data_IF_394659889298
#
_entry.id   IF_394659889298
#
_cell.length_a   1.000
_cell.length_b   1.000
_cell.length_c   1.000
_cell.angle_alpha   90.00
_cell.angle_beta   90.00
_cell.angle_gamma   90.00
#
_symmetry.space_group_name_H-M   'P 1'
#
loop_
_entity.id
_entity.type
_entity.pdbx_description
1 polymer ?
#
# COMPACT_ATOMS: atom_id res chain seq x y z
N UNK A 1 -2.35 56.48 -62.08
CA UNK A 1 -3.25 56.38 -60.72
C UNK A 1 -3.37 54.94 -60.43
N UNK A 2 -3.41 54.89 -59.09
CA UNK A 2 -3.82 54.15 -58.38
C UNK A 2 -3.67 53.37 -58.29
N UNK A 3 -2.53 52.71 -57.71
CA UNK A 3 -2.41 51.41 -57.11
C UNK A 3 -2.33 51.24 -56.03
N UNK A 4 -3.68 50.54 -55.96
CA UNK A 4 -4.22 49.79 -54.53
C UNK A 4 -3.27 48.89 -53.68
N UNK A 5 -3.24 48.80 -52.97
CA UNK A 5 -2.13 47.76 -52.24
C UNK A 5 -3.31 47.18 -51.19
N UNK A 6 -3.62 46.18 -51.43
CA UNK A 6 -4.22 45.35 -50.29
C UNK A 6 -3.11 44.40 -49.62
N UNK A 7 -2.77 45.35 -48.72
CA UNK A 7 -1.45 44.59 -47.36
C UNK A 7 -2.32 43.76 -46.62
N UNK A 8 -2.37 42.39 -47.05
CA UNK A 8 -2.82 41.45 -46.25
C UNK A 8 -1.78 41.30 -44.97
N UNK A 9 -2.03 41.51 -44.21
CA UNK A 9 -1.19 41.47 -42.73
C UNK A 9 -1.44 40.34 -42.18
N UNK A 10 -1.39 39.47 -42.87
CA UNK A 10 -1.17 38.10 -41.93
C UNK A 10 -0.55 37.72 -40.48
N UNK A 11 -1.33 37.87 -39.53
CA UNK A 11 -0.92 38.04 -38.34
C UNK A 11 -1.36 36.45 -37.77
N UNK A 12 -0.04 35.83 -38.13
CA UNK A 12 -0.52 34.38 -37.54
C UNK A 12 0.11 34.32 -36.37
N UNK A 13 -0.86 34.57 -35.50
CA UNK A 13 -1.11 33.94 -34.19
C UNK A 13 -0.67 32.56 -33.71
N UNK A 14 1.24 32.80 -33.83
CA UNK A 14 1.00 30.80 -33.39
C UNK A 14 0.84 30.75 -31.85
N UNK A 15 -0.52 30.30 -31.40
CA UNK A 15 -0.28 30.15 -29.57
C UNK A 15 -0.09 28.63 -30.04
N UNK A 16 0.98 28.56 -29.61
CA UNK A 16 1.81 27.36 -28.76
C UNK A 16 1.34 27.51 -27.67
N UNK A 17 0.55 26.71 -27.44
CA UNK A 17 -0.14 26.00 -26.41
C UNK A 17 0.88 25.01 -25.58
N UNK A 18 2.02 25.39 -25.20
CA UNK A 18 2.61 24.36 -23.84
C UNK A 18 1.63 23.90 -23.00
N UNK A 19 1.36 23.09 -23.71
CA UNK A 19 0.51 22.35 -22.67
C UNK A 19 1.76 21.70 -21.90
N UNK A 20 2.01 22.22 -20.74
CA UNK A 20 2.95 21.80 -19.92
C UNK A 20 2.15 20.59 -18.88
N UNK A 21 1.73 19.28 -19.40
CA UNK A 21 1.74 18.30 -19.09
C UNK A 21 2.93 18.09 -17.45
N UNK A 22 2.24 18.40 -16.42
CA UNK A 22 2.89 18.24 -15.48
C UNK A 22 2.21 16.52 -15.44
N UNK A 23 3.47 16.07 -15.37
CA UNK A 23 3.27 14.58 -15.38
C UNK A 23 2.74 14.44 -14.22
N UNK A 24 1.18 13.98 -14.67
CA UNK A 24 0.86 12.96 -13.87
C UNK A 24 1.01 11.77 -14.20
N UNK A 25 1.91 11.72 -13.50
CA UNK A 25 2.40 10.38 -13.49
C UNK A 25 1.13 9.58 -12.92
N UNK A 26 0.29 9.10 -14.10
CA UNK A 26 -0.67 8.48 -13.80
C UNK A 26 0.05 6.71 -13.41
N UNK A 27 -0.05 6.97 -11.83
CA UNK A 27 0.38 5.72 -11.18
C UNK A 27 -1.07 4.52 -12.19
N UNK A 28 -0.67 3.90 -13.02
CA UNK A 28 -0.88 2.56 -13.42
C UNK A 28 -1.27 2.41 -12.14
N UNK A 29 -2.88 2.19 -11.90
CA UNK A 29 -3.61 1.46 -11.11
C UNK A 29 -3.54 0.47 -11.23
N UNK A 30 -1.75 -0.35 -10.42
CA UNK A 30 -1.44 -1.36 -10.24
C UNK A 30 -2.09 -2.02 -10.15
N UNK A 31 -3.09 -3.01 -10.58
CA UNK A 31 -3.70 -4.21 -10.25
C UNK A 31 -3.41 -4.75 -8.76
N UNK A 32 -4.21 -4.41 -7.48
CA UNK A 32 -3.67 -5.00 -6.71
C UNK A 32 -4.08 -7.08 -7.02
N UNK A 33 -2.98 -7.56 -6.06
CA UNK A 33 -2.76 -8.74 -6.63
C UNK A 33 -3.07 -9.33 -5.44
N UNK A 34 -4.20 -10.18 -5.71
CA UNK A 34 -4.97 -11.25 -5.05
C UNK A 34 -3.91 -12.31 -4.11
N UNK A 35 -4.66 -12.13 -2.70
CA UNK A 35 -3.88 -13.33 -1.96
C UNK A 35 -3.36 -14.53 -2.26
N UNK A 36 -2.51 -15.33 -2.33
CA UNK A 36 -2.22 -17.00 -2.62
C UNK A 36 -2.96 -17.19 -1.42
N UNK A 37 -3.37 -18.56 -1.91
CA UNK A 37 -3.79 -19.85 -0.84
C UNK A 37 -2.97 -19.79 0.96
N UNK A 38 -1.58 -20.00 0.28
CA UNK A 38 -0.22 -20.05 1.29
C UNK A 38 -0.77 -18.90 2.09
N UNK A 39 -0.52 -17.42 1.47
CA UNK A 39 -0.96 -16.20 1.79
C UNK A 39 -2.12 -16.06 3.19
N UNK A 40 -3.61 -16.91 2.36
CA UNK A 40 -4.66 -16.48 3.10
C UNK A 40 -4.22 -17.66 4.15
N UNK A 41 -3.93 -18.73 4.04
CA UNK A 41 -3.96 -19.82 5.46
C UNK A 41 -2.51 -18.87 6.80
N UNK A 42 -1.49 -18.49 6.18
CA UNK A 42 -0.98 -17.63 7.47
C UNK A 42 -1.63 -16.39 7.75
N UNK A 43 -2.87 -16.02 6.78
CA UNK A 43 -3.35 -15.01 7.28
C UNK A 43 -4.55 -15.36 7.98
N UNK A 44 -5.08 -16.44 7.95
CA UNK A 44 -5.61 -17.01 8.86
C UNK A 44 -5.44 -17.39 10.38
N UNK A 45 -4.55 -18.12 10.08
CA UNK A 45 -3.67 -18.39 11.01
C UNK A 45 -2.96 -17.51 12.49
N UNK A 46 -2.59 -15.94 11.89
CA UNK A 46 -2.29 -15.20 12.88
C UNK A 46 -3.58 -14.04 13.26
N UNK A 47 -4.86 -14.34 12.40
CA UNK A 47 -5.92 -13.51 12.57
C UNK A 47 -6.86 -14.72 13.46
N UNK A 48 -6.55 -15.79 13.99
CA UNK A 48 -6.88 -16.76 14.84
C UNK A 48 -5.97 -16.92 16.07
N UNK A 49 -4.99 -16.14 16.28
CA UNK A 49 -4.08 -15.98 17.25
C UNK A 49 -4.33 -15.05 18.42
N UNK A 50 -3.39 -14.46 18.97
CA UNK A 50 -3.02 -13.29 19.96
C UNK A 50 -3.46 -12.10 19.41
N UNK A 51 -2.85 -12.18 18.08
CA UNK A 51 -3.00 -11.00 17.77
C UNK A 51 -4.47 -9.99 17.36
N UNK A 52 -5.16 -11.04 17.26
CA UNK A 52 -6.95 -10.08 17.32
C UNK A 52 -7.16 -9.70 18.43
N UNK A 53 -7.28 -10.57 19.35
CA UNK A 53 -7.31 -9.95 21.12
C UNK A 53 -6.71 -8.87 21.18
N UNK A 54 -5.44 -8.98 21.34
CA UNK A 54 -4.54 -7.94 21.63
C UNK A 54 -4.65 -6.88 21.03
N UNK A 55 -4.25 -6.74 19.15
CA UNK A 55 -4.37 -5.62 18.68
C UNK A 55 -5.58 -5.23 17.80
N UNK A 56 -7.03 -5.79 17.96
CA UNK A 56 -7.78 -5.81 17.62
C UNK A 56 -9.02 -5.16 18.62
N UNK A 57 -8.84 -5.84 19.78
CA UNK A 57 -10.18 -5.93 20.58
C UNK A 57 -9.31 -5.09 21.82
N UNK A 58 -8.12 -4.97 21.99
CA UNK A 58 -7.94 -4.54 23.54
C UNK A 58 -7.28 -2.71 22.87
N UNK A 59 -6.28 -2.94 21.89
CA UNK A 59 -5.16 -2.10 21.66
C UNK A 59 -6.58 -0.87 20.86
N UNK A 60 -7.67 -1.74 19.71
CA UNK A 60 -8.30 -1.03 19.05
C UNK A 60 -7.84 -0.82 17.58
N UNK A 61 -6.32 -1.03 17.72
CA UNK A 61 -5.90 -0.70 16.36
C UNK A 61 -6.62 -0.55 14.98
N UNK A 62 -7.55 -1.36 14.58
CA UNK A 62 -8.17 -1.66 13.88
C UNK A 62 -9.88 -1.50 13.61
N UNK A 63 -10.21 -0.35 13.62
CA UNK A 63 -11.33 0.30 13.86
C UNK A 63 -12.39 -0.23 12.73
N UNK A 64 -11.80 -0.62 11.77
CA UNK A 64 -12.78 -0.99 10.94
C UNK A 64 -12.75 -2.35 10.55
N UNK A 65 -12.02 -3.23 11.54
CA UNK A 65 -12.11 -4.70 11.36
C UNK A 65 -13.04 -4.83 12.80
N UNK A 66 -14.10 -5.47 12.42
CA UNK A 66 -15.08 -6.59 13.19
C UNK A 66 -15.44 -7.57 13.94
N UNK A 67 -14.80 -8.54 12.91
CA UNK A 67 -14.71 -10.01 13.14
C UNK A 67 -13.17 -10.38 12.97
N UNK A 68 -12.92 -11.55 13.00
CA UNK A 68 -11.56 -12.26 12.62
C UNK A 68 -11.69 -12.28 10.87
N UNK A 69 -12.78 -12.80 10.33
CA UNK A 69 -13.06 -12.78 8.94
C UNK A 69 -12.14 -11.28 8.28
N UNK A 70 -12.93 -10.38 8.76
CA UNK A 70 -12.00 -8.87 8.74
C UNK A 70 -10.78 -8.89 8.50
N UNK A 71 -10.51 -9.45 9.63
CA UNK A 71 -8.64 -8.68 10.22
C UNK A 71 -8.01 -10.26 9.01
N UNK A 72 -8.52 -11.53 9.29
CA UNK A 72 -7.93 -11.92 8.18
C UNK A 72 -7.67 -11.16 6.63
N UNK A 73 -8.45 -10.28 6.12
CA UNK A 73 -8.91 -9.65 4.92
C UNK A 73 -7.78 -8.89 5.04
N UNK A 74 -7.42 -7.82 6.32
CA UNK A 74 -6.55 -7.36 6.04
C UNK A 74 -5.34 -7.94 5.87
N UNK A 75 -4.78 -8.68 7.21
CA UNK A 75 -3.46 -9.39 6.93
C UNK A 75 -3.46 -10.38 5.68
N UNK A 76 -4.25 -10.91 4.90
CA UNK A 76 -3.89 -11.24 3.39
C UNK A 76 -3.93 -10.14 2.67
N UNK A 77 -4.20 -8.93 2.38
CA UNK A 77 -3.76 -7.77 1.63
C UNK A 77 -2.14 -7.23 1.85
N UNK A 78 -1.85 -7.38 2.50
CA UNK A 78 -0.76 -6.57 3.53
C UNK A 78 0.19 -7.93 2.80
N UNK A 79 -0.15 -8.92 3.08
CA UNK A 79 0.93 -10.25 2.21
C UNK A 79 0.92 -10.47 0.74
N UNK A 80 -0.02 -9.83 0.64
CA UNK A 80 -0.37 -10.09 -1.20
C UNK A 80 0.46 -8.55 -1.78
N UNK A 81 0.55 -7.63 -1.13
CA UNK A 81 0.86 -6.02 -1.65
C UNK A 81 1.46 -5.30 -0.62
N UNK A 82 2.31 -6.05 0.01
CA UNK A 82 3.26 -5.27 0.72
C UNK A 82 4.28 -3.91 -0.07
N UNK A 83 4.18 -2.76 0.65
CA UNK A 83 5.11 -1.91 0.14
C UNK A 83 6.28 -1.62 0.44
N UNK A 84 6.28 -2.71 1.76
CA UNK A 84 8.52 -3.14 1.95
C UNK A 84 7.85 -4.34 2.99
N UNK A 85 9.13 -5.20 1.87
CA UNK A 85 9.10 -6.44 2.93
C UNK A 85 10.41 -6.56 3.33
N UNK A 86 11.04 -7.33 3.82
CA UNK A 86 12.07 -8.01 4.81
C UNK A 86 11.97 -8.94 5.25
N UNK A 87 13.08 -9.93 5.28
CA UNK A 87 13.90 -11.07 5.80
C UNK A 87 14.24 -10.27 7.49
N UNK A 88 13.87 -11.38 8.68
CA UNK A 88 14.40 -10.93 9.74
C UNK A 88 15.14 -12.26 10.13
N UNK A 89 15.56 -12.17 11.35
CA UNK A 89 16.60 -13.25 12.22
C UNK A 89 15.27 -14.48 11.86
N UNK A 90 15.91 -15.53 12.43
CA UNK A 90 14.83 -16.58 12.92
C UNK A 90 14.17 -17.15 12.00
N UNK A 91 14.38 -16.84 10.66
CA UNK A 91 13.34 -17.04 9.35
C UNK A 91 11.73 -16.27 9.40
N UNK A 92 11.86 -15.75 10.71
CA UNK A 92 10.83 -14.27 9.98
C UNK A 92 10.45 -13.32 9.02
N UNK A 93 9.71 -13.02 9.05
CA UNK A 93 9.36 -11.90 7.34
C UNK A 93 8.66 -11.17 8.14
N UNK A 94 8.94 -9.57 7.77
CA UNK A 94 8.48 -9.17 7.97
C UNK A 94 7.70 -8.03 6.59
N UNK A 95 6.78 -7.63 6.44
CA UNK A 95 5.52 -7.08 5.60
C UNK A 95 5.00 -5.81 6.05
N UNK A 96 5.08 -4.74 5.39
CA UNK A 96 4.03 -3.82 6.14
C UNK A 96 3.78 -2.64 4.92
N UNK A 97 2.68 -2.53 5.29
CA UNK A 97 1.63 -1.29 3.41
C UNK A 97 1.66 0.05 4.40
N UNK A 98 2.27 0.85 3.61
CA UNK A 98 2.59 2.04 4.29
C UNK A 98 0.90 2.86 3.96
N UNK A 99 0.44 2.97 3.33
CA UNK A 99 -0.58 3.32 2.93
C UNK A 99 -1.65 3.30 4.37
N UNK A 100 -1.94 1.81 4.75
CA UNK A 100 -2.88 1.83 6.30
C UNK A 100 -2.00 1.20 7.41
N UNK A 101 -0.72 1.82 7.23
CA UNK A 101 0.44 1.91 8.39
C UNK A 101 0.26 0.56 9.11
N UNK A 102 0.00 -0.42 8.25
CA UNK A 102 0.12 -1.86 9.28
C UNK A 102 1.18 -2.71 9.03
N UNK A 103 2.10 -3.49 9.81
CA UNK A 103 2.74 -4.28 9.81
C UNK A 103 2.28 -5.94 10.20
N UNK A 104 2.70 -6.61 8.83
CA UNK A 104 2.28 -8.06 9.66
C UNK A 104 3.91 -8.99 9.80
N UNK A 105 4.22 -9.33 10.91
CA UNK A 105 5.49 -10.25 10.83
C UNK A 105 4.80 -11.42 11.10
N UNK A 106 5.64 -12.46 9.98
CA UNK A 106 5.10 -13.92 9.55
C UNK A 106 6.38 -14.35 10.73
N UNK A 107 5.82 -15.49 11.42
CA UNK A 107 7.27 -16.45 12.01
C UNK A 107 6.43 -17.61 11.99
N UNK A 108 7.36 -18.60 10.55
CA UNK A 108 6.70 -20.16 10.71
C UNK A 108 7.02 -21.16 12.24
N UNK A 109 7.86 -20.54 12.91
CA UNK A 109 8.22 -21.32 14.25
C UNK A 109 6.75 -21.22 15.06
N UNK A 110 6.29 -19.93 15.40
CA UNK A 110 5.32 -19.44 16.08
C UNK A 110 3.74 -20.30 16.05
N UNK A 111 3.06 -21.40 16.87
CA UNK A 111 2.06 -21.65 16.82
C UNK A 111 0.79 -20.86 16.20
N UNK A 112 0.82 -19.34 16.55
CA UNK A 112 0.07 -18.49 15.56
C UNK A 112 0.40 -18.25 14.61
N UNK A 113 1.77 -18.48 14.20
CA UNK A 113 2.25 -17.90 13.14
C UNK A 113 2.72 -16.62 12.77
N UNK A 114 2.90 -15.56 13.38
CA UNK A 114 3.17 -14.56 14.15
C UNK A 114 2.09 -12.99 14.67
N UNK A 115 2.35 -11.97 13.98
CA UNK A 115 1.26 -11.23 14.55
C UNK A 115 0.79 -9.94 13.94
N UNK A 116 -0.01 -8.81 13.34
CA UNK A 116 -0.53 -7.85 12.91
C UNK A 116 -0.99 -6.65 13.74
N UNK A 117 -0.24 -5.51 13.63
CA UNK A 117 -0.61 -4.51 14.55
C UNK A 117 -0.25 -3.07 13.68
N UNK A 118 -0.70 -1.98 14.00
CA UNK A 118 -0.25 -0.92 13.37
C UNK A 118 0.66 -0.06 14.66
N UNK A 119 2.12 0.23 13.98
CA UNK A 119 3.07 1.02 14.87
C UNK A 119 2.91 2.45 14.82
N UNK A 120 3.36 3.09 15.78
CA UNK A 120 3.12 4.62 15.86
C UNK A 120 4.29 5.04 15.06
N UNK A 121 5.01 4.86 15.31
CA UNK A 121 6.44 4.68 14.53
C UNK A 121 6.53 4.86 12.85
N UNK A 122 5.95 3.85 12.11
CA UNK A 122 5.11 3.71 11.10
C UNK A 122 6.33 2.73 10.52
N UNK A 123 7.02 3.92 9.62
CA UNK A 123 8.38 2.36 8.44
C UNK A 123 9.20 2.81 9.38
N UNK A 124 9.36 3.68 9.88
CA UNK A 124 10.79 3.87 11.16
C UNK A 124 10.89 2.36 11.84
N UNK A 125 9.56 2.01 12.59
CA UNK A 125 9.29 0.91 13.00
C UNK A 125 9.74 -0.70 12.25
N UNK A 126 9.59 -0.72 11.22
CA UNK A 126 9.77 -1.69 10.00
C UNK A 126 11.27 -1.88 10.00
N UNK A 127 11.64 -0.64 10.02
CA UNK A 127 13.09 -0.76 9.72
C UNK A 127 14.27 -1.06 10.42
N UNK A 128 13.46 -0.84 11.87
CA UNK A 128 14.22 -1.42 12.70
C UNK A 128 14.34 -2.76 13.54
N UNK A 129 13.21 -2.93 12.56
CA UNK A 129 12.82 -4.83 12.89
C UNK A 129 14.62 -5.60 12.97
N UNK A 130 15.17 -6.53 13.34
CA UNK A 130 15.58 -7.65 13.76
C UNK A 130 15.38 -8.92 12.93
#
# INVERSE_FOLDING_TARGET
MRAIHALAALVLAMLVAASASAGKETKKDAKLKEPTAAQLKIARAIASGHAYEKHVVEEKLFPEVKSAKDFTEVIAKVLANPTHHRELENSREAYFDKSSNTIVIYNPRAKDKGTCFRPRAGLKYFEGLK
#
